data_IF_875181472125
#
_entry.id   IF_875181472125
#
_cell.length_a   1.000
_cell.length_b   1.000
_cell.length_c   1.000
_cell.angle_alpha   90.00
_cell.angle_beta   90.00
_cell.angle_gamma   90.00
#
_symmetry.space_group_name_H-M   'P 1'
#
loop_
_entity.id
_entity.type
_entity.pdbx_description
1 polymer ?
#
# COMPACT_ATOMS: atom_id res chain seq x y z
N UNK A 1 35.91 -19.88 -60.49
CA UNK A 1 35.25 -18.71 -59.38
C UNK A 1 34.18 -19.61 -58.37
N UNK A 2 35.13 -19.28 -57.05
CA UNK A 2 35.10 -19.85 -55.66
C UNK A 2 34.18 -21.06 -55.21
N UNK A 3 35.35 -21.90 -55.34
CA UNK A 3 35.61 -22.49 -53.92
C UNK A 3 34.67 -23.40 -53.05
N UNK A 4 34.83 -24.35 -53.06
CA UNK A 4 35.21 -25.79 -52.23
C UNK A 4 34.41 -26.09 -51.00
N UNK A 5 34.10 -26.87 -51.33
CA UNK A 5 33.80 -28.10 -49.70
C UNK A 5 34.55 -28.16 -48.71
N UNK A 6 34.12 -29.16 -47.63
CA UNK A 6 34.94 -29.89 -46.50
C UNK A 6 35.39 -29.40 -45.86
N UNK A 7 35.28 -29.91 -44.45
CA UNK A 7 35.04 -30.81 -43.50
C UNK A 7 34.84 -30.96 -42.43
N UNK A 8 34.21 -32.05 -41.47
CA UNK A 8 34.56 -32.60 -40.70
C UNK A 8 35.11 -31.67 -39.78
N UNK A 9 34.51 -32.23 -37.96
CA UNK A 9 35.40 -33.30 -37.30
C UNK A 9 34.36 -33.05 -35.91
N UNK A 10 33.87 -33.80 -35.23
CA UNK A 10 33.07 -33.71 -34.22
C UNK A 10 34.26 -33.78 -32.84
N UNK A 11 33.99 -32.63 -32.04
CA UNK A 11 35.13 -33.13 -30.53
C UNK A 11 34.07 -32.69 -29.83
N UNK A 12 33.62 -33.29 -28.88
CA UNK A 12 33.13 -33.12 -27.14
C UNK A 12 34.09 -32.04 -26.20
N UNK A 13 34.33 -31.18 -25.79
CA UNK A 13 34.48 -30.59 -24.83
C UNK A 13 33.58 -30.74 -23.71
N UNK A 14 33.78 -31.43 -22.73
CA UNK A 14 33.11 -31.02 -20.72
C UNK A 14 33.59 -29.72 -20.97
N UNK A 15 32.01 -28.91 -20.26
CA UNK A 15 32.47 -27.95 -19.38
C UNK A 15 32.42 -28.68 -17.89
N UNK A 16 33.15 -28.10 -16.98
CA UNK A 16 33.78 -28.52 -15.41
C UNK A 16 32.12 -28.40 -15.12
N UNK A 17 31.53 -29.89 -13.77
CA UNK A 17 30.90 -28.91 -12.65
C UNK A 17 31.93 -28.18 -11.88
N UNK A 18 31.28 -27.01 -12.34
CA UNK A 18 31.49 -26.13 -10.86
C UNK A 18 30.75 -26.25 -9.65
N UNK A 19 30.84 -27.04 -8.94
CA UNK A 19 29.83 -27.29 -7.17
C UNK A 19 30.67 -25.91 -6.61
N UNK A 20 29.47 -25.17 -6.38
CA UNK A 20 29.45 -24.02 -5.36
C UNK A 20 29.20 -24.49 -4.28
N UNK A 21 29.32 -24.67 -3.28
CA UNK A 21 28.71 -25.05 -1.76
C UNK A 21 27.59 -24.36 -1.79
N UNK A 22 26.65 -24.76 -1.51
CA UNK A 22 25.63 -24.77 -0.35
C UNK A 22 25.33 -22.97 -0.58
N UNK A 23 23.91 -22.51 -1.11
CA UNK A 23 23.47 -21.92 -1.46
C UNK A 23 21.40 -22.28 -1.70
N UNK A 24 21.20 -23.31 -1.25
CA UNK A 24 19.89 -23.40 -1.79
C UNK A 24 19.22 -21.64 -1.92
N UNK A 25 19.13 -21.13 -2.94
CA UNK A 25 18.20 -19.95 -3.80
C UNK A 25 17.08 -20.51 -3.71
N UNK A 26 16.04 -20.84 -2.08
CA UNK A 26 14.96 -20.91 -1.69
C UNK A 26 13.94 -19.60 -2.77
N UNK A 27 14.30 -19.98 -4.16
CA UNK A 27 13.41 -19.11 -5.08
C UNK A 27 11.95 -19.58 -3.84
N UNK A 28 11.26 -18.90 -2.70
CA UNK A 28 10.24 -18.91 -2.23
C UNK A 28 9.71 -17.88 -3.58
N UNK A 29 8.62 -18.86 -4.73
CA UNK A 29 7.89 -18.05 -5.18
C UNK A 29 7.00 -17.78 -4.38
N UNK A 30 6.69 -16.90 -3.69
CA UNK A 30 5.25 -16.25 -2.42
C UNK A 30 4.28 -16.51 -4.00
N UNK A 31 3.40 -17.33 -3.62
CA UNK A 31 2.10 -17.70 -4.28
C UNK A 31 1.57 -16.16 -4.86
N UNK A 32 1.72 -16.31 -6.30
CA UNK A 32 0.69 -14.56 -6.82
C UNK A 32 -0.77 -15.33 -6.19
N UNK A 33 -1.68 -15.05 -5.67
CA UNK A 33 -3.04 -15.08 -5.42
C UNK A 33 -3.26 -13.85 -5.15
N UNK A 34 -3.45 -13.24 -6.36
CA UNK A 34 -4.75 -12.32 -6.33
C UNK A 34 -4.90 -10.61 -5.80
N UNK A 35 -4.04 -10.56 -5.12
CA UNK A 35 -4.38 -9.13 -4.52
C UNK A 35 -3.40 -7.61 -4.93
N UNK A 36 -2.46 -7.87 -6.06
CA UNK A 36 -1.22 -6.91 -7.02
C UNK A 36 -0.73 -6.13 -5.43
N UNK A 37 -0.61 -6.72 -4.37
CA UNK A 37 0.45 -6.26 -3.37
C UNK A 37 1.50 -7.07 -3.12
N UNK A 38 2.71 -6.01 -2.60
CA UNK A 38 3.93 -6.08 -2.29
C UNK A 38 4.22 -6.28 -1.05
N UNK A 39 3.78 -5.53 -0.13
CA UNK A 39 3.75 -5.10 1.50
C UNK A 39 2.66 -4.79 2.04
N UNK A 40 3.07 -4.21 3.01
CA UNK A 40 1.54 -3.71 4.00
C UNK A 40 1.46 -2.09 4.41
N UNK A 41 2.46 -1.18 3.01
CA UNK A 41 2.56 0.64 3.70
C UNK A 41 1.41 0.89 2.89
N UNK A 42 1.06 1.85 2.96
CA UNK A 42 -0.18 2.34 2.12
C UNK A 42 0.18 2.70 0.79
N UNK A 43 0.96 2.37 -0.13
CA UNK A 43 1.51 2.58 -1.42
C UNK A 43 1.79 0.92 -1.55
N UNK A 44 1.70 0.34 -0.64
CA UNK A 44 2.55 -1.10 -1.53
C UNK A 44 1.54 -2.31 -2.18
N UNK A 45 0.41 -1.63 -2.88
CA UNK A 45 -0.65 -1.83 -3.61
C UNK A 45 -0.55 -1.45 -5.14
N UNK A 46 -0.83 -2.18 -6.11
CA UNK A 46 -0.91 -1.48 -7.51
C UNK A 46 -2.13 -0.52 -7.37
N UNK A 47 -3.27 -0.27 -7.19
CA UNK A 47 -4.26 -0.04 -6.61
C UNK A 47 -3.36 1.37 -6.15
N UNK A 48 -3.15 1.67 -4.92
CA UNK A 48 -2.83 2.90 -4.43
C UNK A 48 -1.50 3.49 -5.42
N UNK A 49 -0.35 2.72 -6.26
CA UNK A 49 0.25 3.34 -6.94
C UNK A 49 -0.70 3.77 -8.18
N UNK A 50 -1.44 3.33 -8.72
CA UNK A 50 -2.32 4.02 -9.51
C UNK A 50 -2.92 5.13 -9.10
N UNK A 51 -3.74 4.95 -8.01
CA UNK A 51 -4.26 6.71 -7.26
C UNK A 51 -3.03 7.17 -6.84
N UNK A 52 -1.95 6.96 -6.59
CA UNK A 52 -0.65 8.39 -6.87
C UNK A 52 -0.65 8.95 -8.22
N UNK A 53 -0.33 8.08 -9.27
CA UNK A 53 -0.36 8.55 -10.49
C UNK A 53 -2.09 9.41 -10.79
N UNK A 54 -2.94 8.84 -10.78
CA UNK A 54 -4.05 9.82 -10.74
C UNK A 54 -4.18 11.41 -10.23
N UNK A 55 -3.64 11.06 -8.84
CA UNK A 55 -2.85 12.41 -8.42
C UNK A 55 -2.18 13.43 -9.27
N UNK A 56 -0.99 12.76 -9.71
CA UNK A 56 0.07 13.63 -10.03
C UNK A 56 -0.77 13.74 -11.37
N UNK A 57 -1.28 13.37 -12.30
CA UNK A 57 -2.02 14.19 -13.14
C UNK A 57 -2.93 14.70 -13.26
N UNK A 58 -3.58 14.81 -11.62
CA UNK A 58 -4.19 15.89 -11.38
C UNK A 58 -4.21 17.59 -11.01
N UNK A 59 -4.44 18.38 -11.38
CA UNK A 59 -4.55 19.82 -11.36
C UNK A 59 -4.31 20.06 -9.65
N UNK A 60 -3.07 20.68 -9.13
CA UNK A 60 -2.98 20.83 -7.92
C UNK A 60 -4.09 21.33 -7.00
N UNK A 61 -4.56 22.31 -7.61
CA UNK A 61 -6.23 22.65 -6.96
C UNK A 61 -7.58 21.83 -6.87
N UNK A 62 -7.16 20.82 -7.30
CA UNK A 62 -8.56 20.04 -8.14
C UNK A 62 -7.73 18.07 -6.78
N UNK A 63 -6.43 18.01 -6.14
CA UNK A 63 -6.28 16.99 -5.61
C UNK A 63 -6.40 16.94 -4.25
N UNK A 64 -7.05 18.33 -3.63
CA UNK A 64 -8.06 17.78 -2.72
C UNK A 64 -9.10 17.34 -2.82
N UNK A 65 -9.79 17.74 -3.62
CA UNK A 65 -11.09 17.20 -4.12
C UNK A 65 -11.33 15.89 -4.29
N UNK A 66 -10.63 15.58 -5.32
CA UNK A 66 -9.88 14.07 -5.56
C UNK A 66 -10.04 13.18 -3.99
N UNK A 67 -9.04 13.55 -3.38
CA UNK A 67 -8.95 12.79 -1.78
C UNK A 67 -10.03 12.83 -1.17
N UNK A 68 -10.80 14.07 -1.26
CA UNK A 68 -11.91 14.52 -0.47
C UNK A 68 -12.94 13.54 -0.85
N UNK A 69 -13.35 13.22 -2.04
CA UNK A 69 -14.65 12.09 -2.97
C UNK A 69 -14.15 10.86 -2.79
N UNK A 70 -12.36 10.54 -2.79
CA UNK A 70 -12.55 8.84 -2.57
C UNK A 70 -13.15 8.84 -1.11
N UNK A 71 -12.51 9.55 -0.15
CA UNK A 71 -12.49 9.53 1.06
C UNK A 71 -14.29 9.13 1.86
N UNK A 72 -14.98 10.06 0.78
CA UNK A 72 -16.34 10.19 1.07
C UNK A 72 -17.26 8.63 0.04
N UNK A 73 -16.74 8.37 -0.79
CA UNK A 73 -16.93 7.18 -1.50
C UNK A 73 -17.14 5.86 -0.48
N UNK A 74 -15.91 5.43 0.48
CA UNK A 74 -15.96 4.74 1.10
C UNK A 74 -16.23 4.96 2.48
N UNK A 75 -16.64 6.37 3.17
CA UNK A 75 -17.55 6.06 4.40
C UNK A 75 -18.88 6.49 3.70
N UNK A 76 -19.00 6.34 2.55
CA UNK A 76 -20.67 5.77 2.09
C UNK A 76 -21.23 4.91 1.94
N UNK A 77 -19.83 4.22 1.90
CA UNK A 77 -20.66 2.61 0.93
C UNK A 77 -21.06 1.59 2.19
N UNK A 78 -22.49 1.20 1.47
CA UNK A 78 -23.59 0.89 2.15
C UNK A 78 -24.16 -0.28 2.59
N UNK A 79 -23.19 -1.21 1.96
CA UNK A 79 -22.78 -2.76 2.23
C UNK A 79 -21.35 -3.31 2.56
N UNK A 80 -21.13 -3.50 1.18
CA UNK A 80 -19.79 -4.20 1.34
C UNK A 80 -18.63 -3.31 0.69
N UNK A 81 -17.30 -2.55 1.19
CA UNK A 81 -16.20 -2.14 0.88
C UNK A 81 -15.77 -3.21 0.25
N UNK A 82 -15.75 -2.24 -1.34
CA UNK A 82 -14.76 -3.15 -2.35
C UNK A 82 -13.73 -3.17 -1.90
N UNK A 83 -12.31 -3.75 -2.59
CA UNK A 83 -10.82 -3.76 -2.11
C UNK A 83 -9.97 -2.57 -2.62
N UNK A 84 -10.62 -2.07 -3.87
CA UNK A 84 -10.27 -0.80 -4.33
C UNK A 84 -10.22 0.31 -3.81
N UNK A 85 -12.04 0.54 -3.20
CA UNK A 85 -11.60 1.65 -2.37
C UNK A 85 -11.11 1.72 -1.44
N UNK A 86 -10.99 0.76 -0.84
CA UNK A 86 -10.70 0.50 0.58
C UNK A 86 -9.12 0.71 0.36
N UNK A 87 -8.41 0.49 -0.95
CA UNK A 87 -7.00 0.71 -0.53
C UNK A 87 -6.52 2.44 -1.65
N UNK A 88 -7.45 2.99 -2.25
CA UNK A 88 -7.64 4.03 -2.74
C UNK A 88 -7.60 4.95 -0.80
N UNK A 89 -8.37 4.31 -0.12
CA UNK A 89 -8.69 5.34 0.91
C UNK A 89 -7.85 5.31 2.24
N UNK A 90 -6.70 4.08 2.16
CA UNK A 90 -5.75 4.17 3.06
C UNK A 90 -4.58 5.09 2.27
N UNK A 91 -4.40 4.79 1.30
CA UNK A 91 -3.35 5.56 0.56
C UNK A 91 -3.46 7.47 0.55
N UNK A 92 -4.86 7.47 0.38
CA UNK A 92 -5.45 9.15 0.76
C UNK A 92 -4.81 9.65 2.35
N UNK A 93 -5.87 8.75 3.13
CA UNK A 93 -5.57 8.98 4.85
C UNK A 93 -4.18 8.78 4.89
N UNK A 94 -2.99 8.15 4.07
CA UNK A 94 -1.43 7.98 4.56
C UNK A 94 -1.27 9.64 3.97
N UNK A 95 -1.49 10.48 2.95
CA UNK A 95 -1.27 11.49 2.73
C UNK A 95 -1.47 12.67 3.86
N UNK A 96 -2.93 12.61 4.08
CA UNK A 96 -3.50 13.26 5.35
C UNK A 96 -2.37 13.41 6.51
N UNK A 97 -2.59 12.13 7.01
CA UNK A 97 -1.55 12.09 8.22
C UNK A 97 0.43 12.30 8.02
N UNK A 98 0.70 12.48 6.37
CA UNK A 98 1.83 12.97 6.24
C UNK A 98 1.98 14.66 6.47
N UNK A 99 0.65 15.08 6.47
CA UNK A 99 0.46 16.64 7.33
C UNK A 99 0.21 16.81 8.44
N UNK A 100 0.15 16.06 9.51
CA UNK A 100 -0.17 16.26 10.47
C UNK A 100 1.36 16.11 11.03
N UNK A 101 1.45 17.05 12.61
CA UNK A 101 2.50 16.91 12.98
C UNK A 101 3.45 15.67 13.78
N UNK A 102 2.73 14.35 14.00
CA UNK A 102 2.93 12.97 14.30
C UNK A 102 3.12 12.45 12.86
N UNK A 103 2.71 12.84 11.86
CA UNK A 103 3.13 12.16 10.40
C UNK A 103 4.51 11.81 9.86
N UNK A 104 4.68 11.01 9.22
CA UNK A 104 5.50 10.50 8.61
C UNK A 104 5.46 10.58 7.46
N UNK A 105 6.56 11.34 6.39
CA UNK A 105 5.99 11.83 4.91
C UNK A 105 6.12 10.53 3.82
N UNK A 106 5.42 10.47 2.92
CA UNK A 106 5.08 9.85 2.39
C UNK A 106 6.78 9.92 1.28
N UNK A 107 7.55 8.54 1.26
CA UNK A 107 9.10 8.68 0.69
C UNK A 107 9.07 7.51 -0.46
N UNK A 108 8.11 6.51 -0.64
CA UNK A 108 8.65 5.63 -1.40
C UNK A 108 8.18 5.85 -3.07
N UNK A 109 8.63 5.11 -3.69
CA UNK A 109 8.30 5.67 -5.42
C UNK A 109 7.34 5.51 -5.77
N UNK A 110 6.23 4.50 -4.95
CA UNK A 110 5.11 4.15 -5.54
C UNK A 110 3.99 4.97 -4.86
N UNK A 111 4.25 6.02 -4.25
CA UNK A 111 3.34 7.61 -3.54
C UNK A 111 3.22 8.41 -4.77
N UNK A 112 2.79 9.27 -4.83
CA UNK A 112 2.86 10.96 -5.88
C UNK A 112 4.11 11.51 -5.91
N UNK A 113 4.84 11.44 -6.40
CA UNK A 113 5.39 12.48 -7.39
C UNK A 113 5.43 14.04 -6.82
N UNK A 114 4.49 14.23 -7.23
CA UNK A 114 4.09 16.07 -7.34
C UNK A 114 3.59 16.31 -6.29
N UNK A 115 3.71 17.56 -5.45
CA UNK A 115 3.64 18.12 -4.70
C UNK A 115 1.91 18.15 -4.02
N UNK A 116 1.29 17.97 -2.98
CA UNK A 116 0.21 18.19 -2.66
C UNK A 116 -0.12 19.33 -2.08
N UNK A 117 -1.47 20.02 -2.10
CA UNK A 117 -2.11 21.23 -1.43
C UNK A 117 -1.82 21.47 -0.28
N UNK A 118 -1.95 22.66 0.56
CA UNK A 118 -2.02 21.97 1.95
C UNK A 118 -3.43 21.50 2.40
N UNK A 119 -3.94 20.60 2.77
CA UNK A 119 -4.90 19.62 3.34
C UNK A 119 -6.15 20.45 4.25
N UNK A 120 -7.23 20.31 4.20
CA UNK A 120 -8.14 21.28 5.10
C UNK A 120 -7.68 20.19 6.32
N UNK A 121 -8.18 20.62 7.52
CA UNK A 121 -7.92 20.07 8.62
C UNK A 121 -9.12 19.16 9.12
N UNK A 122 -10.50 19.29 8.23
CA UNK A 122 -11.46 18.50 8.33
C UNK A 122 -11.35 16.96 7.94
N UNK A 123 -10.48 17.13 7.08
CA UNK A 123 -10.25 15.59 5.57
C UNK A 123 -9.60 14.94 7.30
N UNK A 124 -9.07 14.85 8.23
CA UNK A 124 -8.45 14.17 9.44
C UNK A 124 -9.34 13.12 9.61
N UNK A 125 -10.81 13.96 9.89
CA UNK A 125 -11.52 12.95 10.96
C UNK A 125 -12.48 11.98 9.69
N UNK A 126 -12.46 12.88 8.20
CA UNK A 126 -13.26 12.42 7.61
C UNK A 126 -12.03 11.02 7.08
N UNK A 127 -10.93 11.14 7.03
CA UNK A 127 -9.66 10.00 6.89
C UNK A 127 -9.82 9.04 7.98
N UNK A 128 -10.29 9.37 9.20
CA UNK A 128 -10.20 8.01 10.39
C UNK A 128 -11.62 7.65 10.19
N UNK A 129 -12.68 8.66 9.92
CA UNK A 129 -13.87 7.55 9.72
C UNK A 129 -13.80 6.42 8.39
N UNK A 130 -12.95 6.99 7.68
CA UNK A 130 -12.75 6.10 6.12
C UNK A 130 -12.07 4.92 6.67
N UNK A 131 -10.85 4.77 7.72
CA UNK A 131 -9.88 3.60 7.94
C UNK A 131 -11.00 3.33 9.10
N UNK A 132 -11.68 3.43 9.91
CA UNK A 132 -12.93 2.66 10.80
C UNK A 132 -13.28 1.65 9.56
N UNK A 133 -14.18 2.46 8.59
CA UNK A 133 -14.89 1.91 7.25
C UNK A 133 -13.91 0.03 6.89
N UNK A 134 -12.57 0.75 6.65
CA UNK A 134 -12.13 0.02 5.93
C UNK A 134 -11.59 -1.27 6.93
N UNK A 135 -11.48 -0.98 8.38
CA UNK A 135 -11.14 -2.39 9.33
C UNK A 135 -12.53 -3.24 9.64
N UNK A 136 -13.65 -2.72 9.17
CA UNK A 136 -15.02 -3.56 9.09
C UNK A 136 -15.17 -4.52 8.80
N UNK A 137 -15.91 -5.49 8.90
CA UNK A 137 -16.31 -6.62 9.18
C UNK A 137 -16.48 -6.93 7.54
N UNK A 138 -17.51 -5.72 7.02
CA UNK A 138 -17.40 -5.36 5.44
C UNK A 138 -16.87 -4.91 4.49
N UNK A 139 -15.42 -5.49 4.74
CA UNK A 139 -14.48 -4.77 4.06
C UNK A 139 -13.49 -5.85 3.08
N UNK A 140 -13.81 -5.92 2.08
CA UNK A 140 -12.79 -6.94 1.10
C UNK A 140 -11.75 -6.57 1.49
N UNK A 141 -10.62 -5.88 1.42
CA UNK A 141 -9.57 -5.45 1.88
C UNK A 141 -8.82 -5.94 3.21
N UNK A 142 -10.20 -6.02 4.10
CA UNK A 142 -9.71 -6.40 5.51
C UNK A 142 -10.13 -8.12 5.95
N UNK A 143 -11.26 -8.87 5.32
CA UNK A 143 -11.12 -9.90 4.33
C UNK A 143 -10.11 -10.40 4.25
N UNK A 144 -9.51 -9.91 2.61
CA UNK A 144 -8.24 -10.80 2.53
C UNK A 144 -7.33 -10.17 3.12
N UNK A 145 -6.47 -9.71 4.01
CA UNK A 145 -5.82 -8.91 4.95
C UNK A 145 -6.28 -10.09 6.11
N UNK A 146 -6.91 -10.87 6.98
CA UNK A 146 -7.61 -11.75 7.17
C UNK A 146 -6.84 -13.27 7.09
N UNK A 147 -6.79 -13.28 5.77
CA UNK A 147 -6.77 -14.68 5.28
C UNK A 147 -5.15 -14.58 5.32
N UNK A 148 -4.49 -13.67 5.71
CA UNK A 148 -2.77 -13.77 5.42
C UNK A 148 -2.31 -13.77 6.77
N UNK A 149 -1.14 -14.67 6.86
CA UNK A 149 -0.20 -14.65 7.80
C UNK A 149 0.50 -12.87 8.36
N UNK A 150 -0.01 -11.79 7.74
CA UNK A 150 0.51 -10.49 8.06
C UNK A 150 -0.55 -9.60 8.07
N UNK A 151 -2.09 -10.56 8.31
CA UNK A 151 -3.08 -9.57 8.66
C UNK A 151 -2.97 -8.45 10.14
N UNK A 152 -2.64 -9.51 11.05
CA UNK A 152 -2.37 -8.57 12.47
C UNK A 152 -1.58 -7.22 12.24
N UNK A 153 -0.74 -7.28 11.38
CA UNK A 153 0.57 -6.08 10.90
C UNK A 153 -0.06 -5.11 10.39
N UNK A 154 -0.71 -5.72 9.17
CA UNK A 154 -1.74 -4.81 8.35
C UNK A 154 -2.39 -3.90 9.29
N UNK A 155 -3.58 -4.51 10.31
CA UNK A 155 -4.43 -4.06 10.86
C UNK A 155 -3.91 -3.01 11.65
N UNK A 156 -2.83 -3.51 12.46
CA UNK A 156 -1.73 -2.48 13.21
C UNK A 156 -1.10 -1.06 12.28
N UNK A 157 -0.84 -1.53 11.61
CA UNK A 157 -0.58 -0.21 10.55
C UNK A 157 -1.55 0.48 10.47
N UNK A 158 -2.39 0.58 9.87
CA UNK A 158 -4.04 0.92 9.51
C UNK A 158 -4.56 1.81 11.26
N UNK A 159 -4.23 0.82 12.09
CA UNK A 159 -4.86 1.75 13.39
C UNK A 159 -3.76 2.73 14.41
N UNK A 160 -2.67 2.33 13.67
CA UNK A 160 -1.14 3.49 13.86
C UNK A 160 -1.78 5.13 12.66
N UNK A 161 -2.12 4.82 11.62
CA UNK A 161 -2.24 5.78 11.15
C UNK A 161 -3.69 6.05 11.56
N UNK A 162 -4.53 5.99 12.04
CA UNK A 162 -6.01 6.60 12.56
C UNK A 162 -5.36 7.71 13.87
N UNK A 163 -4.66 6.76 14.55
CA UNK A 163 -4.54 7.33 15.81
C UNK A 163 -3.36 8.41 15.39
N UNK A 164 -2.62 8.90 13.91
CA UNK A 164 -1.90 10.03 14.00
C UNK A 164 -3.13 11.18 13.17
N UNK A 165 -4.10 10.91 12.46
CA UNK A 165 -5.67 11.50 11.97
C UNK A 165 -6.19 11.68 12.95
N UNK A 166 -6.31 10.98 14.30
CA UNK A 166 -7.74 11.55 15.27
C UNK A 166 -6.97 10.82 16.77
N UNK A 167 -6.00 11.69 17.24
CA UNK A 167 -5.31 11.20 18.61
C UNK A 167 -6.29 11.53 20.05
N UNK A 168 -7.43 12.04 19.59
CA UNK A 168 -8.58 11.94 20.79
C UNK A 168 -8.81 10.92 20.81
N UNK A 169 -8.94 9.92 20.11
CA UNK A 169 -8.80 8.34 20.12
C UNK A 169 -8.07 7.41 21.28
N UNK A 170 -7.09 8.37 21.95
CA UNK A 170 -6.34 7.65 22.51
C UNK A 170 -7.09 7.30 24.36
N UNK A 171 -7.20 5.93 24.60
CA UNK A 171 -8.26 6.01 25.90
C UNK A 171 -7.50 7.68 27.04
N UNK A 172 -8.49 7.77 27.16
CA UNK A 172 -7.93 9.01 28.06
C UNK A 172 -7.87 8.83 29.46
N UNK A 173 -6.27 8.10 29.88
CA UNK A 173 -6.55 7.52 30.90
C UNK A 173 -6.91 8.40 32.09
N UNK A 174 -8.22 8.94 32.57
CA UNK A 174 -8.54 10.02 33.28
C UNK A 174 -8.17 9.67 34.57
N UNK A 175 -7.58 11.21 34.75
CA UNK A 175 -6.85 11.32 36.27
C UNK A 175 -7.89 11.23 36.90
N UNK A 176 -7.93 10.28 37.85
CA UNK A 176 -9.09 9.32 38.57
C UNK A 176 -8.38 9.02 39.72
N UNK A 177 -7.62 10.39 40.11
CA UNK A 177 -7.45 9.94 41.45
C UNK A 177 -6.69 11.84 41.86
N UNK A 178 -7.82 12.56 42.64
CA UNK A 178 -7.91 13.64 43.39
C UNK A 178 -8.90 13.11 44.21
N UNK A 179 -9.27 12.35 45.23
CA UNK A 179 -9.47 12.66 46.94
C UNK A 179 -8.96 12.60 47.26
#
# INVERSE_FOLDING_TARGET
>A
MALVTNAHVSFMQTYTSLTVAGARISERRHEEIGMGTWGIGPFEDDTAADFADTLDETALDERENLIRSTLNRTVQAQDYLDFSEAVEAVAAAALIAAQCPDGEPVTTSFGPDEALPLLATDLRTLAAEALDRVLAEESELAELWDDTDDGPRWRQSISRLRGILDPRTKPQEDSLFEI
#
